data_IF_139547616420
#
_entry.id   IF_139547616420
#
_cell.length_a   1.000
_cell.length_b   1.000
_cell.length_c   1.000
_cell.angle_alpha   90.00
_cell.angle_beta   90.00
_cell.angle_gamma   90.00
#
_symmetry.space_group_name_H-M   'P 1'
#
loop_
_entity.id
_entity.type
_entity.pdbx_description
1 polymer ?
#
# COMPACT_ATOMS: atom_id res chain seq x y z
N UNK A 1 -1.25 -26.37 -2.15
CA UNK A 1 -0.02 -26.76 -3.56
C UNK A 1 0.59 -26.04 -3.16
N UNK A 2 2.05 -26.74 -4.20
CA UNK A 2 3.38 -26.01 -5.02
C UNK A 2 3.18 -25.15 -5.65
N UNK A 3 4.03 -23.68 -5.79
CA UNK A 3 3.83 -22.82 -6.77
C UNK A 3 5.32 -22.60 -6.87
N UNK A 4 6.31 -22.17 -8.51
CA UNK A 4 7.01 -21.63 -8.32
C UNK A 4 6.98 -20.37 -8.84
N UNK A 5 8.58 -19.68 -8.64
CA UNK A 5 7.65 -18.44 -8.37
C UNK A 5 7.24 -17.16 -9.18
N UNK A 6 7.15 -18.22 -10.50
CA UNK A 6 6.37 -17.59 -12.20
C UNK A 6 4.88 -18.01 -11.39
N UNK A 7 4.40 -18.65 -11.18
CA UNK A 7 3.23 -19.14 -10.62
C UNK A 7 2.66 -18.18 -9.33
N UNK A 8 3.59 -18.09 -8.52
CA UNK A 8 3.52 -16.88 -7.28
C UNK A 8 3.28 -15.22 -7.69
N UNK A 9 4.22 -15.13 -8.52
CA UNK A 9 4.21 -13.82 -9.43
C UNK A 9 2.73 -13.59 -10.06
N UNK A 10 2.37 -14.59 -10.49
CA UNK A 10 0.68 -14.24 -11.11
C UNK A 10 -0.22 -14.37 -9.89
N UNK A 11 -0.06 -15.04 -9.40
CA UNK A 11 -1.73 -15.31 -7.70
C UNK A 11 -1.68 -14.07 -7.30
N UNK A 12 0.01 -13.45 -7.13
CA UNK A 12 0.31 -12.35 -5.97
C UNK A 12 0.12 -11.13 -6.60
N UNK A 13 -0.08 -10.66 -8.22
CA UNK A 13 0.08 -9.56 -8.57
C UNK A 13 1.73 -9.13 -8.54
N UNK A 14 2.43 -10.10 -8.40
CA UNK A 14 4.05 -9.29 -8.31
C UNK A 14 4.86 -10.00 -9.71
N UNK A 15 5.96 -9.19 -9.72
CA UNK A 15 6.79 -9.44 -10.54
C UNK A 15 7.87 -10.63 -9.61
N UNK A 16 8.84 -11.38 -10.78
CA UNK A 16 9.60 -12.08 -9.90
C UNK A 16 10.75 -11.75 -9.57
N UNK A 17 11.54 -10.30 -10.08
CA UNK A 17 12.16 -9.86 -9.45
C UNK A 17 11.56 -8.80 -7.89
N UNK A 18 10.36 -8.93 -7.57
CA UNK A 18 9.26 -8.33 -6.35
C UNK A 18 9.88 -9.51 -5.63
N UNK A 19 9.95 -10.60 -6.20
CA UNK A 19 9.66 -11.70 -5.09
C UNK A 19 10.94 -11.96 -4.32
N UNK A 20 11.86 -12.14 -5.63
CA UNK A 20 13.57 -11.95 -4.83
C UNK A 20 13.95 -11.14 -3.80
N UNK A 21 13.43 -9.73 -4.57
CA UNK A 21 13.58 -8.85 -3.14
C UNK A 21 13.28 -8.82 -1.99
N UNK A 22 12.18 -9.27 -1.87
CA UNK A 22 11.31 -9.87 -0.80
C UNK A 22 12.39 -10.58 0.18
N UNK A 23 12.67 -11.52 -0.92
CA UNK A 23 13.67 -12.94 -0.05
C UNK A 23 15.03 -12.35 0.03
N UNK A 24 15.55 -11.36 -0.50
CA UNK A 24 17.06 -10.89 -0.30
C UNK A 24 17.18 -9.92 0.74
N UNK A 25 15.64 -9.19 1.14
CA UNK A 25 15.45 -8.08 1.86
C UNK A 25 15.18 -9.24 3.36
N UNK A 26 15.13 -10.82 3.54
CA UNK A 26 14.53 -11.55 4.66
C UNK A 26 13.18 -11.44 5.23
N UNK A 27 12.34 -10.81 4.12
CA UNK A 27 11.20 -10.37 4.23
C UNK A 27 9.99 -11.75 4.30
N UNK A 28 10.58 -13.03 3.49
CA UNK A 28 10.18 -14.36 3.19
C UNK A 28 10.73 -15.22 3.61
N UNK A 29 10.74 -15.56 5.57
CA UNK A 29 11.74 -16.50 5.98
C UNK A 29 11.51 -18.13 5.60
N UNK A 30 10.48 -18.24 5.38
CA UNK A 30 9.75 -19.55 5.28
C UNK A 30 9.90 -20.72 3.79
N UNK A 31 10.47 -19.62 2.46
CA UNK A 31 10.82 -20.28 1.38
C UNK A 31 11.77 -21.47 0.85
N UNK A 32 10.78 -22.84 0.86
CA UNK A 32 11.46 -23.82 1.01
C UNK A 32 11.65 -24.09 -0.38
N UNK A 33 12.94 -25.30 -0.42
CA UNK A 33 13.73 -25.63 -1.93
C UNK A 33 13.55 -27.14 -1.86
N UNK A 34 12.40 -27.32 -3.39
CA UNK A 34 11.99 -28.69 -3.82
C UNK A 34 13.73 -29.68 -3.94
N UNK A 35 13.26 -31.15 -4.29
CA UNK A 35 14.37 -31.59 -3.99
C UNK A 35 15.40 -31.22 -5.48
N UNK A 36 15.03 -30.70 -6.60
CA UNK A 36 15.21 -30.20 -8.03
C UNK A 36 16.40 -28.80 -7.75
N UNK A 37 16.28 -28.63 -6.39
CA UNK A 37 16.59 -27.30 -6.12
C UNK A 37 16.23 -26.22 -5.98
N UNK A 38 15.02 -25.98 -7.02
CA UNK A 38 14.21 -24.97 -7.39
C UNK A 38 13.58 -24.75 -5.93
N UNK A 39 13.00 -22.85 -5.62
CA UNK A 39 12.19 -22.10 -4.96
C UNK A 39 10.59 -23.09 -5.04
N UNK A 40 9.96 -22.87 -4.38
CA UNK A 40 8.42 -23.48 -4.49
C UNK A 40 7.95 -22.25 -3.22
N UNK A 41 6.89 -22.02 -3.15
CA UNK A 41 5.86 -21.36 -2.48
C UNK A 41 4.48 -22.34 -2.10
N UNK A 42 4.08 -22.45 -1.00
CA UNK A 42 2.83 -22.87 -0.45
C UNK A 42 1.40 -21.43 -0.60
N UNK A 43 0.76 -21.93 0.29
CA UNK A 43 -0.45 -20.92 0.06
C UNK A 43 -0.68 -20.14 1.31
N UNK A 44 0.49 -20.64 2.52
CA UNK A 44 0.66 -19.97 3.73
C UNK A 44 1.90 -18.86 3.19
N UNK A 45 2.60 -19.18 2.10
CA UNK A 45 3.37 -18.13 1.69
C UNK A 45 2.58 -17.26 0.67
N UNK A 46 1.82 -17.49 0.03
CA UNK A 46 1.15 -16.58 -0.75
C UNK A 46 0.30 -15.38 0.38
N UNK A 47 -0.10 -15.92 0.97
CA UNK A 47 -0.60 -15.15 2.04
C UNK A 47 -0.10 -14.01 2.92
N UNK A 48 1.22 -14.53 3.13
CA UNK A 48 2.40 -14.11 3.49
C UNK A 48 2.96 -12.75 2.52
N UNK A 49 2.84 -13.36 1.50
CA UNK A 49 3.51 -12.17 0.38
C UNK A 49 2.21 -11.20 0.25
N UNK A 50 1.21 -11.63 0.04
CA UNK A 50 0.11 -10.47 0.01
C UNK A 50 -0.01 -9.36 1.14
N UNK A 51 0.10 -9.88 2.36
CA UNK A 51 0.69 -9.32 3.78
C UNK A 51 1.64 -7.92 3.27
N UNK A 52 2.69 -8.72 3.06
CA UNK A 52 4.20 -7.54 3.07
C UNK A 52 3.92 -6.85 1.97
N UNK A 53 3.11 -7.05 0.57
CA UNK A 53 2.87 -6.16 -0.32
C UNK A 53 1.87 -5.14 0.33
N UNK A 54 0.51 -5.64 1.15
CA UNK A 54 0.12 -4.46 1.33
C UNK A 54 0.94 -3.37 1.93
N UNK A 55 1.89 -4.06 3.30
CA UNK A 55 2.53 -3.02 4.45
C UNK A 55 3.05 -1.90 3.42
N UNK A 56 3.91 -2.60 2.76
CA UNK A 56 4.48 -1.73 1.40
C UNK A 56 3.81 -1.01 0.71
N UNK A 57 2.75 -0.99 0.16
CA UNK A 57 2.36 -0.51 -0.68
C UNK A 57 1.43 0.81 -0.31
N UNK A 58 1.44 0.37 1.11
CA UNK A 58 0.64 1.58 2.42
C UNK A 58 1.85 1.89 2.60
N UNK A 59 2.84 2.13 2.14
CA UNK A 59 4.30 3.28 2.57
C UNK A 59 4.57 2.95 4.17
N UNK A 60 4.53 1.71 4.78
CA UNK A 60 5.65 1.23 5.58
C UNK A 60 6.67 1.28 4.90
N UNK A 61 7.60 1.26 6.02
CA UNK A 61 8.67 1.51 6.05
C UNK A 61 9.42 0.20 6.01
N UNK A 62 10.72 -0.53 4.78
CA UNK A 62 11.28 -1.64 5.14
C UNK A 62 11.68 -2.72 6.38
N UNK A 63 12.08 -1.44 6.96
CA UNK A 63 12.49 -2.22 8.23
C UNK A 63 11.54 -1.81 9.60
N UNK A 64 10.04 -1.43 8.93
CA UNK A 64 9.52 -1.91 10.37
C UNK A 64 8.53 -3.31 9.78
N UNK A 65 9.09 -3.31 8.56
CA UNK A 65 8.17 -4.60 8.07
C UNK A 65 8.95 -5.38 8.06
N UNK A 66 10.34 -5.71 8.33
CA UNK A 66 11.34 -6.09 8.82
C UNK A 66 11.03 -6.81 10.42
N UNK A 67 10.82 -5.71 11.25
CA UNK A 67 10.58 -5.54 12.53
C UNK A 67 9.53 -6.36 12.60
N UNK A 68 8.31 -6.50 11.70
CA UNK A 68 7.09 -7.37 11.60
C UNK A 68 7.81 -8.68 11.60
N UNK A 69 8.06 -9.00 10.64
CA UNK A 69 8.45 -10.36 10.32
C UNK A 69 9.60 -11.29 11.15
N UNK A 70 10.23 -10.37 12.15
CA UNK A 70 10.83 -10.68 13.32
C UNK A 70 10.27 -11.05 14.48
N UNK A 71 9.19 -10.31 14.61
CA UNK A 71 8.19 -10.67 15.52
C UNK A 71 7.16 -12.13 15.37
N UNK A 72 6.89 -11.59 14.09
CA UNK A 72 6.33 -12.76 13.73
C UNK A 72 6.79 -14.38 13.69
N UNK A 73 8.24 -14.28 13.52
CA UNK A 73 8.80 -15.73 13.73
C UNK A 73 9.50 -16.07 15.33
N UNK A 74 9.04 -15.36 15.90
CA UNK A 74 9.21 -15.74 18.00
C UNK A 74 7.92 -16.39 18.06
N UNK A 75 6.75 -16.65 17.20
CA UNK A 75 5.58 -17.00 17.62
C UNK A 75 4.71 -16.30 18.65
N UNK A 76 3.60 -16.86 19.18
CA UNK A 76 2.35 -16.53 20.14
C UNK A 76 3.09 -15.51 20.79
N UNK A 77 4.28 -15.09 21.96
CA UNK A 77 4.57 -14.38 22.88
C UNK A 77 4.61 -13.23 22.36
N UNK A 78 4.89 -12.71 20.63
CA UNK A 78 4.64 -11.32 20.18
C UNK A 78 3.62 -10.83 19.80
N UNK A 79 2.29 -11.45 19.95
CA UNK A 79 1.29 -11.15 19.59
C UNK A 79 0.45 -9.65 19.79
N UNK A 80 0.43 -9.25 21.10
CA UNK A 80 0.47 -8.12 21.72
C UNK A 80 1.10 -7.14 20.61
N UNK A 81 2.64 -7.33 20.55
CA UNK A 81 3.53 -6.61 19.82
C UNK A 81 3.24 -6.24 18.30
N UNK A 82 2.63 -7.31 17.72
CA UNK A 82 2.29 -8.03 16.22
C UNK A 82 0.75 -6.17 15.73
N UNK A 83 -0.06 -6.99 17.07
CA UNK A 83 -1.22 -6.38 17.09
C UNK A 83 -0.79 -4.67 17.40
N UNK A 84 0.10 -3.96 17.74
CA UNK A 84 0.14 -2.91 18.57
C UNK A 84 0.74 -2.03 16.84
N UNK A 85 1.51 -3.13 16.13
CA UNK A 85 2.36 -2.53 15.08
C UNK A 85 1.55 -2.24 13.81
N UNK A 86 0.45 -2.81 13.63
CA UNK A 86 -0.69 -2.81 12.57
C UNK A 86 -1.67 -2.13 13.29
N UNK A 87 -1.94 -1.86 14.50
CA UNK A 87 -2.63 -0.63 14.88
C UNK A 87 -2.30 0.42 14.57
N UNK A 88 -1.02 0.85 14.90
CA UNK A 88 -0.06 1.97 14.82
C UNK A 88 -0.07 2.23 13.24
N UNK A 89 0.15 1.64 12.27
CA UNK A 89 -0.55 1.07 10.98
C UNK A 89 -1.65 1.73 10.29
N UNK A 90 -2.48 0.63 10.66
CA UNK A 90 -3.91 1.40 10.35
C UNK A 90 -4.20 3.08 10.27
N UNK A 91 -3.80 3.38 11.65
CA UNK A 91 -3.92 4.95 11.66
C UNK A 91 -3.07 5.77 10.66
N UNK A 92 -2.30 5.68 10.29
CA UNK A 92 -1.18 6.16 9.83
C UNK A 92 -1.73 6.07 8.45
N UNK A 93 -1.91 4.58 7.65
CA UNK A 93 -3.10 4.67 6.48
C UNK A 93 -4.59 4.96 6.33
N UNK A 94 -5.35 5.05 7.65
CA UNK A 94 -6.57 6.06 7.45
C UNK A 94 -6.12 7.72 7.48
N UNK A 95 -5.13 7.92 8.63
CA UNK A 95 -4.56 9.41 7.86
C UNK A 95 -4.51 9.92 6.99
N UNK A 96 -3.65 8.96 5.55
CA UNK A 96 -3.75 9.20 4.35
C UNK A 96 -4.93 8.97 3.27
N UNK A 97 -6.09 8.13 3.87
CA UNK A 97 -6.85 7.91 3.11
C UNK A 97 -7.59 9.55 3.57
N UNK A 98 -8.08 10.05 4.73
CA UNK A 98 -8.42 11.26 4.70
C UNK A 98 -8.02 12.50 4.23
N UNK A 99 -6.90 12.19 4.03
CA UNK A 99 -6.37 13.42 3.18
C UNK A 99 -6.08 13.44 1.76
N UNK A 100 -6.06 12.20 1.29
CA UNK A 100 -6.66 11.80 -0.05
C UNK A 100 -7.75 12.22 -0.48
N UNK A 101 -8.95 12.21 0.41
CA UNK A 101 -10.22 12.47 0.38
C UNK A 101 -10.38 13.87 0.38
N UNK A 102 -9.35 14.55 0.86
CA UNK A 102 -9.73 15.97 1.24
C UNK A 102 -9.11 16.49 -0.28
N UNK A 103 -8.02 16.01 -0.78
CA UNK A 103 -7.19 16.53 -2.30
C UNK A 103 -8.27 15.86 -3.22
N UNK A 104 -9.02 15.33 -3.20
CA UNK A 104 -10.06 14.27 -4.56
C UNK A 104 -11.23 15.33 -4.31
N UNK A 105 -11.33 16.04 -3.63
CA UNK A 105 -12.52 17.00 -3.62
C UNK A 105 -12.00 18.67 -4.18
N UNK A 106 -11.15 18.71 -4.43
CA UNK A 106 -10.20 19.65 -5.05
C UNK A 106 -10.23 19.64 -6.59
N UNK A 107 -9.96 18.00 -6.80
CA UNK A 107 -10.10 17.74 -8.05
C UNK A 107 -11.01 17.41 -8.57
N UNK A 108 -12.03 16.70 -7.93
CA UNK A 108 -13.62 17.18 -8.46
C UNK A 108 -13.78 18.04 -8.73
N UNK A 109 -14.05 19.48 -7.75
CA UNK A 109 -13.99 20.60 -8.26
C UNK A 109 -13.50 21.50 -9.83
N UNK A 110 -12.14 21.10 -9.72
CA UNK A 110 -11.37 21.44 -11.19
C UNK A 110 -12.22 20.63 -12.49
N UNK A 111 -12.88 19.30 -12.10
CA UNK A 111 -13.38 18.90 -12.75
C UNK A 111 -14.77 19.47 -13.27
N UNK A 112 -15.72 19.89 -12.37
CA UNK A 112 -16.92 20.32 -12.88
C UNK A 112 -16.30 21.68 -13.18
N UNK A 113 -15.60 22.90 -13.30
CA UNK A 113 -14.64 23.98 -13.48
C UNK A 113 -14.67 23.83 -15.03
N UNK A 114 -13.88 23.13 -15.08
CA UNK A 114 -13.85 22.39 -16.99
C UNK A 114 -14.36 22.08 -17.49
N UNK A 115 -15.02 21.64 -17.17
CA UNK A 115 -16.21 20.55 -17.87
C UNK A 115 -17.59 22.07 -18.03
N UNK A 116 -17.58 22.82 -17.44
CA UNK A 116 -18.34 23.85 -17.44
C UNK A 116 -17.79 24.82 -18.38
N UNK A 117 -16.69 25.29 -18.37
CA UNK A 117 -15.56 25.74 -19.50
C UNK A 117 -15.40 25.36 -20.86
N UNK A 118 -15.59 24.28 -20.84
CA UNK A 118 -16.11 23.48 -22.28
C UNK A 118 -16.92 23.51 -23.20
N UNK A 119 -18.43 23.48 -22.29
CA UNK A 119 -19.46 23.54 -22.95
C UNK A 119 -20.06 25.31 -22.99
N UNK A 120 -19.43 26.21 -21.80
CA UNK A 120 -19.21 27.27 -22.17
C UNK A 120 -18.58 27.85 -23.80
N UNK A 121 -17.10 27.29 -24.22
CA UNK A 121 -16.11 27.85 -24.92
C UNK A 121 -15.24 28.68 -24.41
N UNK A 122 -15.59 29.24 -23.00
CA UNK A 122 -14.86 30.39 -22.32
C UNK A 122 -14.61 29.67 -20.92
N UNK A 123 -13.27 30.25 -19.95
CA UNK A 123 -12.89 30.01 -18.63
C UNK A 123 -13.65 31.84 -18.07
N UNK A 124 -13.73 33.01 -18.91
CA UNK A 124 -13.94 34.47 -18.86
C UNK A 124 -15.16 34.78 -17.45
N UNK A 125 -15.84 34.00 -17.70
CA UNK A 125 -17.19 33.87 -16.80
C UNK A 125 -17.03 33.15 -15.30
N UNK A 126 -16.21 32.16 -15.86
CA UNK A 126 -15.99 31.19 -14.00
C UNK A 126 -14.57 31.47 -13.78
N UNK A 127 -14.01 32.68 -14.27
CA UNK A 127 -12.34 33.32 -13.19
C UNK A 127 -12.92 34.33 -12.40
N UNK A 128 -14.93 34.64 -13.08
CA UNK A 128 -15.33 35.74 -11.80
C UNK A 128 -15.04 35.16 -10.18
N UNK A 129 -15.47 33.22 -10.57
CA UNK A 129 -15.57 32.74 -9.24
C UNK A 129 -14.35 32.20 -8.44
N UNK A 130 -14.24 32.60 -6.82
CA UNK A 130 -12.94 32.86 -5.95
C UNK A 130 -13.19 30.69 -5.72
N UNK A 131 -12.02 30.91 -5.47
CA UNK A 131 -11.90 29.27 -5.26
C UNK A 131 -12.45 28.94 -3.99
N UNK A 132 -13.28 28.34 -3.78
CA UNK A 132 -13.78 28.04 -1.96
C UNK A 132 -12.90 27.89 -1.33
N UNK A 133 -13.09 28.80 -0.13
CA UNK A 133 -12.16 28.96 1.14
C UNK A 133 -11.85 27.79 1.83
N UNK A 134 -12.73 26.46 1.77
CA UNK A 134 -12.90 25.26 2.70
C UNK A 134 -11.70 24.08 1.99
N UNK A 135 -11.54 24.75 1.09
CA UNK A 135 -10.10 24.22 -0.02
C UNK A 135 -8.71 24.72 0.58
N UNK A 136 -8.38 26.07 1.31
CA UNK A 136 -7.30 26.02 1.90
C UNK A 136 -7.60 25.87 3.27
N UNK A 137 -6.38 24.75 3.18
CA UNK A 137 -5.80 24.26 4.86
C UNK A 137 -5.42 25.30 5.39
N UNK A 138 -5.71 25.55 6.48
CA UNK A 138 -5.50 25.96 7.75
C UNK A 138 -4.54 25.40 8.27
N UNK A 139 -3.39 26.10 8.60
CA UNK A 139 -2.03 25.60 8.44
C UNK A 139 -2.17 25.16 10.01
N UNK A 140 -2.84 23.82 10.21
CA UNK A 140 -2.63 23.27 11.66
C UNK A 140 -1.25 24.03 12.54
N UNK A 141 -1.07 24.81 13.26
CA UNK A 141 -0.21 25.42 14.38
C UNK A 141 -0.04 24.10 15.20
#
# INVERSE_FOLDING_TARGET
>A
MKYSIQEAARITGLTASTLRYYESEGLLPNIKRAENRHRYYDESNLEWIAVINCLKNTNMPIEQIKEFVVLNSQGDGTLYKRLELILKHRENVQKKIDELNKYMEHINYKVDYFTMACELGTEKELKKERYPNHFYIEEDE
#
